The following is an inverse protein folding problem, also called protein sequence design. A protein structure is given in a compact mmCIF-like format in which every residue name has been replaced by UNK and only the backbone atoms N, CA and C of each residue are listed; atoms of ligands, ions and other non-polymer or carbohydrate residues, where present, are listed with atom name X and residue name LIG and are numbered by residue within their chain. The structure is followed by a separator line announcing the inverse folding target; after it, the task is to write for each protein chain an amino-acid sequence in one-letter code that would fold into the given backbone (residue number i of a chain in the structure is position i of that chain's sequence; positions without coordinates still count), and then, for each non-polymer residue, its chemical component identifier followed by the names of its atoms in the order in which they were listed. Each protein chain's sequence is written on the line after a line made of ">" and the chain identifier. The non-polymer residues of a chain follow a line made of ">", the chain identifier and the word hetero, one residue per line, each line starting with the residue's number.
data_IF_473509794995
#
_entry.id   IF_473509794995
#
_cell.length_a   1.000
_cell.length_b   1.000
_cell.length_c   1.000
_cell.angle_alpha   90.00
_cell.angle_beta   90.00
_cell.angle_gamma   90.00
#
_symmetry.space_group_name_H-M   'P 1'
#
loop_
_entity.id
_entity.type
_entity.pdbx_description
1 polymer ?
#
# COMPACT_ATOMS: atom_id res chain seq x y z
N UNK A 1 -24.80 50.00 33.04
CA UNK A 1 -26.34 51.35 32.88
C UNK A 1 -27.03 51.22 33.58
N UNK A 2 -27.57 52.50 34.47
CA UNK A 2 -28.49 52.36 35.45
C UNK A 2 -30.00 52.32 34.51
N UNK A 3 -30.90 51.64 34.32
CA UNK A 3 -31.71 51.05 34.13
C UNK A 3 -32.94 51.70 34.50
N UNK A 4 -34.05 52.18 34.43
CA UNK A 4 -35.34 52.47 35.08
C UNK A 4 -36.42 51.15 35.55
N UNK A 5 -37.15 51.53 36.50
CA UNK A 5 -38.15 50.43 36.65
C UNK A 5 -38.86 50.13 35.80
N UNK A 6 -38.70 48.91 34.89
CA UNK A 6 -39.65 48.78 33.46
C UNK A 6 -39.05 47.16 33.68
N UNK A 7 -39.96 46.18 32.83
CA UNK A 7 -39.83 45.13 31.77
C UNK A 7 -38.92 45.15 30.95
N UNK A 8 -37.92 44.56 30.73
CA UNK A 8 -36.99 44.59 29.88
C UNK A 8 -36.86 43.01 29.06
N UNK A 9 -36.22 42.83 27.88
CA UNK A 9 -35.63 42.02 27.06
C UNK A 9 -34.32 41.47 27.20
N UNK A 10 -33.57 40.74 27.24
CA UNK A 10 -31.88 40.70 26.83
C UNK A 10 -32.33 39.51 25.43
N UNK A 11 -31.27 39.33 24.34
CA UNK A 11 -31.77 38.54 23.27
C UNK A 11 -30.18 38.45 22.64
N UNK A 12 -29.52 37.49 22.01
CA UNK A 12 -28.02 37.54 21.73
C UNK A 12 -28.51 38.21 19.99
N UNK A 13 -27.67 38.71 19.20
CA UNK A 13 -27.57 39.54 18.62
C UNK A 13 -26.49 39.14 17.62
N UNK A 14 -25.60 38.41 18.21
CA UNK A 14 -24.42 37.41 17.04
C UNK A 14 -23.75 36.80 18.13
N UNK A 15 -23.80 35.42 17.72
CA UNK A 15 -23.28 34.43 18.07
C UNK A 15 -21.23 34.68 18.16
N UNK A 16 -21.05 33.97 19.07
CA UNK A 16 -19.30 33.93 18.73
C UNK A 16 -19.22 32.97 17.35
N UNK A 17 -17.95 32.91 16.94
CA UNK A 17 -17.55 32.60 15.82
C UNK A 17 -17.13 31.03 16.35
N UNK A 18 -18.06 30.42 15.61
CA UNK A 18 -17.90 28.43 16.20
C UNK A 18 -18.85 28.17 17.45
N UNK A 19 -20.11 29.33 17.28
CA UNK A 19 -21.14 28.33 18.12
C UNK A 19 -22.82 29.36 17.37
N UNK A 20 -23.59 28.00 18.14
CA UNK A 20 -25.25 28.80 17.22
C UNK A 20 -25.70 29.74 18.19
N UNK A 21 -26.30 30.54 17.40
CA UNK A 21 -26.85 32.01 17.34
C UNK A 21 -27.92 31.43 18.37
N UNK A 22 -28.28 31.75 20.12
CA UNK A 22 -29.26 31.69 20.70
C UNK A 22 -30.29 32.42 20.72
N UNK A 23 -31.68 31.67 19.93
CA UNK A 23 -32.66 32.83 19.41
C UNK A 23 -33.47 33.39 20.56
N UNK A 24 -33.53 32.49 21.99
CA UNK A 24 -34.15 33.09 23.46
C UNK A 24 -33.92 34.05 23.73
N UNK A 25 -35.50 34.24 23.63
CA UNK A 25 -35.81 36.08 24.21
C UNK A 25 -35.32 35.91 25.79
N UNK A 26 -35.23 36.29 26.72
CA UNK A 26 -34.89 36.07 28.05
C UNK A 26 -35.60 37.89 28.94
N UNK A 27 -36.61 37.06 29.60
CA UNK A 27 -37.59 38.81 29.96
C UNK A 27 -36.76 39.00 31.34
N UNK A 28 -36.92 40.04 31.05
CA UNK A 28 -35.88 40.60 32.40
C UNK A 28 -37.34 41.21 33.50
N UNK A 29 -37.51 41.40 35.04
CA UNK A 29 -38.14 42.44 35.28
C UNK A 29 -37.60 42.62 36.64
N UNK A 30 -37.64 44.41 36.61
CA UNK A 30 -37.07 45.08 37.44
C UNK A 30 -38.25 45.98 38.35
N UNK A 31 -38.87 45.03 39.38
CA UNK A 31 -40.32 45.52 40.23
C UNK A 31 -39.52 46.61 41.14
N UNK A 32 -40.17 46.93 41.69
CA UNK A 32 -39.58 48.34 42.79
C UNK A 32 -40.06 46.75 43.97
N UNK A 33 -39.17 46.67 45.13
CA UNK A 33 -38.91 46.02 46.13
C UNK A 33 -39.97 46.49 47.72
N UNK A 34 -38.39 47.76 47.59
CA UNK A 34 -39.27 48.36 48.97
C UNK A 34 -38.01 49.35 49.12
N UNK A 35 -37.98 50.37 49.89
CA UNK A 35 -37.80 51.69 50.14
C UNK A 35 -36.20 51.91 50.82
N UNK A 36 -35.51 50.51 50.89
CA UNK A 36 -34.56 50.26 51.75
C UNK A 36 -33.75 49.62 50.52
N UNK A 37 -33.92 49.36 49.42
CA UNK A 37 -33.56 48.59 48.25
C UNK A 37 -32.94 49.35 47.41
N UNK A 38 -31.75 50.06 47.22
CA UNK A 38 -31.28 51.25 46.42
C UNK A 38 -30.79 51.20 45.25
N UNK A 39 -30.52 49.78 44.66
CA UNK A 39 -30.52 48.99 43.49
C UNK A 39 -30.79 47.52 43.35
N UNK A 40 -31.18 47.15 42.00
CA UNK A 40 -31.40 45.84 41.69
C UNK A 40 -30.68 45.18 40.79
N UNK A 41 -30.15 44.03 40.92
CA UNK A 41 -29.40 43.30 40.30
C UNK A 41 -30.44 41.52 39.84
N UNK A 42 -30.17 41.73 38.58
CA UNK A 42 -30.95 40.29 37.68
C UNK A 42 -29.60 40.05 36.47
N UNK A 43 -29.26 38.53 37.13
CA UNK A 43 -28.21 37.51 36.37
C UNK A 43 -28.94 37.00 35.60
N UNK A 44 -28.36 36.67 34.46
CA UNK A 44 -28.79 35.90 33.16
C UNK A 44 -27.93 35.17 32.52
N UNK A 45 -27.50 33.89 32.94
CA UNK A 45 -26.64 32.68 32.54
C UNK A 45 -27.44 32.29 31.29
N UNK A 46 -26.33 32.52 29.92
CA UNK A 46 -26.88 32.27 28.73
C UNK A 46 -25.82 31.20 28.27
N UNK A 47 -26.15 30.05 28.13
CA UNK A 47 -25.01 28.98 27.76
C UNK A 47 -24.72 28.74 26.44
N UNK A 48 -23.77 28.85 25.80
CA UNK A 48 -23.12 28.69 24.55
C UNK A 48 -23.27 27.49 24.11
N UNK A 49 -23.81 26.93 22.65
CA UNK A 49 -24.00 25.97 22.12
C UNK A 49 -22.68 25.46 21.33
N UNK A 50 -21.68 25.01 21.21
CA UNK A 50 -20.52 24.95 20.18
C UNK A 50 -21.23 24.04 19.09
N UNK A 51 -20.76 24.47 17.78
CA UNK A 51 -20.82 23.67 16.67
C UNK A 51 -19.54 22.71 16.92
N UNK A 52 -20.48 21.46 16.33
CA UNK A 52 -19.26 20.20 16.56
C UNK A 52 -19.17 19.57 15.45
N UNK A 53 -17.99 19.76 14.49
CA UNK A 53 -17.92 18.18 13.51
C UNK A 53 -17.03 17.16 14.09
N UNK A 54 -17.75 15.41 14.12
CA UNK A 54 -16.90 15.03 14.12
C UNK A 54 -16.34 14.17 13.09
N UNK A 55 -15.41 13.77 12.70
CA UNK A 55 -14.32 13.07 12.10
C UNK A 55 -14.12 11.60 11.66
N UNK A 56 -13.98 11.10 10.91
CA UNK A 56 -13.63 9.23 11.12
C UNK A 56 -12.84 9.39 9.97
N UNK A 57 -11.73 8.92 10.22
CA UNK A 57 -10.76 7.63 9.38
C UNK A 57 -10.83 6.40 9.42
N UNK A 58 -11.44 5.92 8.58
CA UNK A 58 -11.78 4.35 8.42
C UNK A 58 -11.31 3.48 7.17
N UNK A 59 -10.53 2.54 7.60
CA UNK A 59 -10.33 1.42 6.42
C UNK A 59 -11.90 0.93 5.64
N UNK A 60 -11.51 1.03 4.04
CA UNK A 60 -12.68 0.89 3.61
C UNK A 60 -13.22 -0.34 3.45
N UNK A 61 -12.41 -1.29 3.97
CA UNK A 61 -12.41 -2.88 3.36
C UNK A 61 -13.51 -3.15 5.06
N UNK A 62 -13.15 -2.75 6.09
CA UNK A 62 -13.64 -3.11 7.32
C UNK A 62 -14.39 -2.20 7.96
N UNK A 63 -14.22 -1.13 8.03
CA UNK A 63 -15.25 0.46 8.09
C UNK A 63 -14.32 0.63 9.58
N UNK A 64 -13.44 0.15 9.95
CA UNK A 64 -12.62 0.20 11.49
C UNK A 64 -11.77 1.91 11.02
N UNK A 65 -11.98 2.43 12.27
CA UNK A 65 -11.05 3.68 12.68
C UNK A 65 -9.56 3.02 12.49
N UNK A 66 -8.83 3.99 11.87
CA UNK A 66 -7.69 3.55 11.13
C UNK A 66 -6.86 4.60 12.69
N UNK A 67 -5.39 4.15 12.67
CA UNK A 67 -4.40 5.09 13.64
C UNK A 67 -3.33 5.31 12.88
N UNK A 68 -2.53 6.19 13.09
CA UNK A 68 -1.38 6.84 12.07
C UNK A 68 -1.43 7.62 10.82
N UNK A 69 -2.99 7.93 10.79
CA UNK A 69 -2.96 8.92 10.12
C UNK A 69 -3.00 10.42 10.15
N UNK A 70 -2.25 11.36 9.40
CA UNK A 70 -2.15 12.71 9.67
C UNK A 70 -3.34 13.46 8.93
N UNK A 71 -4.12 14.26 9.50
CA UNK A 71 -4.80 14.67 8.87
C UNK A 71 -4.84 16.43 8.99
N UNK A 72 -5.60 17.61 8.20
CA UNK A 72 -5.65 18.33 7.91
C UNK A 72 -6.83 18.83 7.89
N UNK A 73 -7.24 19.77 8.52
CA UNK A 73 -8.83 20.63 7.88
C UNK A 73 -8.24 22.17 7.39
N UNK A 74 -8.83 22.28 6.24
CA UNK A 74 -8.14 23.53 5.51
C UNK A 74 -9.73 24.22 5.51
N UNK A 75 -9.02 25.27 5.47
CA UNK A 75 -10.34 26.41 5.18
C UNK A 75 -10.27 27.21 4.13
N UNK A 76 -11.46 28.08 3.41
CA UNK A 76 -11.64 28.65 2.56
C UNK A 76 -10.44 29.44 2.02
N UNK A 77 -9.80 29.77 2.72
CA UNK A 77 -8.69 30.79 2.45
C UNK A 77 -7.58 29.91 2.36
N UNK A 78 -7.45 28.36 2.38
CA UNK A 78 -6.37 27.44 2.05
C UNK A 78 -5.49 27.47 3.25
N UNK A 79 -6.01 28.21 4.72
CA UNK A 79 -4.79 28.15 5.95
C UNK A 79 -5.55 26.89 6.74
N UNK A 80 -4.82 26.33 7.31
CA UNK A 80 -4.74 24.71 8.25
C UNK A 80 -5.30 25.49 9.52
N UNK A 81 -7.20 24.73 9.59
CA UNK A 81 -7.21 25.32 10.91
C UNK A 81 -7.09 24.49 12.14
N UNK A 82 -7.28 22.91 11.47
CA UNK A 82 -6.77 22.05 12.39
C UNK A 82 -6.15 20.93 11.57
N UNK A 83 -5.21 20.35 12.79
CA UNK A 83 -3.82 19.30 12.10
C UNK A 83 -3.74 18.53 13.08
N UNK A 84 -4.16 17.23 13.06
CA UNK A 84 -4.13 16.27 14.07
C UNK A 84 -3.14 14.26 13.38
N UNK A 85 -3.01 13.86 14.55
CA UNK A 85 -2.75 12.07 14.08
C UNK A 85 -3.81 11.72 14.43
N UNK A 86 -4.64 10.32 14.14
CA UNK A 86 -5.47 9.63 14.20
C UNK A 86 -4.99 8.82 15.11
N UNK A 87 -6.18 7.91 16.29
CA UNK A 87 -6.28 7.65 17.07
C UNK A 87 -6.62 6.27 17.25
N UNK A 88 -7.59 5.89 16.20
CA UNK A 88 -7.92 4.95 16.28
C UNK A 88 -9.53 4.93 16.93
N UNK A 89 -10.21 6.51 16.74
CA UNK A 89 -11.60 6.84 17.27
C UNK A 89 -11.85 8.16 16.55
N UNK A 90 -13.33 8.29 16.00
CA UNK A 90 -13.57 9.82 15.83
C UNK A 90 -12.69 10.95 16.68
N UNK A 91 -12.30 11.82 15.70
CA UNK A 91 -11.63 13.12 15.97
C UNK A 91 -12.91 14.07 16.01
N UNK A 92 -12.88 14.90 17.68
CA UNK A 92 -13.97 15.96 17.10
C UNK A 92 -13.32 17.41 17.20
N UNK A 93 -14.08 18.10 16.22
CA UNK A 93 -13.38 19.45 16.59
C UNK A 93 -14.67 20.42 17.12
N UNK A 94 -14.33 20.59 17.74
CA UNK A 94 -15.01 21.79 18.77
C UNK A 94 -14.91 23.16 18.51
N UNK A 95 -16.04 24.35 18.12
CA UNK A 95 -16.38 25.57 17.71
C UNK A 95 -15.92 25.73 16.98
N UNK A 96 -16.02 24.96 15.63
CA UNK A 96 -15.28 25.18 14.13
C UNK A 96 -16.58 26.28 13.81
N UNK A 97 -16.30 27.03 13.33
CA UNK A 97 -16.81 28.07 12.76
C UNK A 97 -17.87 27.68 11.06
N UNK A 98 -19.10 28.02 10.51
CA UNK A 98 -19.72 27.70 10.07
C UNK A 98 -18.91 28.10 8.31
N UNK A 99 -18.62 27.07 7.21
CA UNK A 99 -18.26 27.86 6.36
C UNK A 99 -18.02 26.17 5.44
N UNK A 100 -17.42 26.67 4.99
CA UNK A 100 -16.62 24.92 3.54
C UNK A 100 -15.27 25.03 3.94
N UNK A 101 -15.21 23.85 4.07
CA UNK A 101 -13.95 23.04 4.33
C UNK A 101 -13.32 21.96 3.29
N UNK A 102 -11.76 21.83 3.60
CA UNK A 102 -11.18 20.39 2.83
C UNK A 102 -11.26 19.63 4.37
N UNK A 103 -11.49 18.05 3.84
CA UNK A 103 -10.07 17.37 4.55
C UNK A 103 -9.20 16.89 3.95
N UNK A 104 -8.11 16.83 4.22
CA UNK A 104 -6.81 16.72 3.20
C UNK A 104 -5.96 14.98 4.41
N UNK A 105 -5.84 14.33 3.73
CA UNK A 105 -4.81 13.31 4.35
C UNK A 105 -3.06 13.80 3.65
N UNK A 106 -2.48 13.72 4.70
CA UNK A 106 -1.11 14.36 5.01
C UNK A 106 0.01 13.02 4.74
N UNK A 107 -0.14 12.59 5.76
CA UNK A 107 0.08 10.75 5.69
C UNK A 107 -0.57 9.83 6.23
N UNK A 108 -0.85 8.82 4.99
CA UNK A 108 -1.38 7.61 5.41
C UNK A 108 -0.64 6.75 6.36
N UNK A 109 -1.53 5.57 7.22
CA UNK A 109 -1.23 4.90 8.24
C UNK A 109 -0.24 3.60 7.25
N UNK A 110 1.18 2.96 8.12
CA UNK A 110 1.77 2.26 7.44
C UNK A 110 0.75 1.08 6.36
N UNK A 111 0.76 0.96 5.67
CA UNK A 111 0.52 -0.27 4.34
C UNK A 111 -0.82 0.48 3.97
N UNK A 112 -1.62 1.59 3.99
CA UNK A 112 -2.95 2.07 3.38
C UNK A 112 -2.23 3.30 2.13
N UNK A 113 -2.98 4.05 1.42
CA UNK A 113 -2.92 4.45 0.41
C UNK A 113 -3.25 5.77 0.91
N UNK A 114 -2.28 6.85 0.79
CA UNK A 114 -2.88 8.42 1.07
C UNK A 114 -4.49 8.27 -0.04
N UNK A 115 -5.72 8.74 0.79
CA UNK A 115 -6.99 8.92 0.55
C UNK A 115 -7.42 10.42 -0.28
N UNK A 116 -7.80 10.34 -1.30
CA UNK A 116 -8.64 11.73 -2.13
C UNK A 116 -8.58 12.75 -0.64
N UNK A 117 -8.73 14.23 -1.41
CA UNK A 117 -9.23 14.71 -0.49
C UNK A 117 -11.36 15.14 -0.06
N UNK A 118 -11.58 15.59 0.56
CA UNK A 118 -12.93 15.38 1.09
C UNK A 118 -13.48 17.10 1.38
N UNK A 119 -14.19 17.85 0.61
CA UNK A 119 -14.79 19.11 0.67
C UNK A 119 -16.38 18.73 1.54
N UNK A 120 -15.98 19.86 2.39
CA UNK A 120 -17.65 19.34 3.48
C UNK A 120 -17.83 21.08 4.11
N UNK A 121 -19.13 21.56 4.08
CA UNK A 121 -19.81 22.68 4.73
C UNK A 121 -20.47 22.05 6.66
N UNK A 122 -19.70 23.17 7.05
CA UNK A 122 -20.13 23.20 7.97
C UNK A 122 -21.30 24.16 8.14
N UNK A 123 -22.47 23.33 9.21
CA UNK A 123 -23.26 24.63 9.29
C UNK A 123 -23.30 24.71 10.72
N UNK A 124 -24.27 25.98 10.99
CA UNK A 124 -24.72 26.60 11.86
C UNK A 124 -25.90 25.84 12.80
N UNK A 125 -25.19 24.39 13.45
CA UNK A 125 -26.50 23.84 14.18
C UNK A 125 -25.47 23.11 15.39
N UNK A 126 -26.37 22.85 16.45
CA UNK A 126 -26.02 22.43 17.58
C UNK A 126 -26.22 20.78 17.61
N UNK A 127 -26.41 20.35 16.64
CA UNK A 127 -26.41 18.75 15.76
C UNK A 127 -24.87 18.35 16.06
N UNK A 128 -23.80 16.87 15.79
CA UNK A 128 -23.08 16.70 15.59
C UNK A 128 -22.92 16.58 14.23
N UNK A 129 -22.37 17.32 13.40
CA UNK A 129 -21.83 16.71 12.03
C UNK A 129 -20.78 16.16 11.72
N UNK A 130 -21.10 14.88 10.56
CA UNK A 130 -20.33 14.30 10.57
C UNK A 130 -19.28 13.92 9.59
N UNK A 131 -18.13 13.96 8.84
CA UNK A 131 -17.00 13.75 7.94
C UNK A 131 -16.52 12.22 8.13
N UNK A 132 -16.69 11.53 6.84
CA UNK A 132 -15.94 10.69 6.74
C UNK A 132 -15.01 10.48 5.68
N UNK A 133 -13.43 10.25 6.06
CA UNK A 133 -12.50 9.76 4.86
C UNK A 133 -11.83 8.10 5.25
N UNK A 134 -12.17 7.45 4.12
CA UNK A 134 -11.50 6.05 4.12
C UNK A 134 -10.16 5.90 3.11
N UNK A 135 -9.36 5.41 3.70
CA UNK A 135 -7.90 4.83 3.01
C UNK A 135 -8.17 2.92 2.33
N UNK A 136 -7.58 2.81 1.27
CA UNK A 136 -7.57 1.65 0.55
C UNK A 136 -6.07 0.92 1.42
N UNK A 137 -6.20 -0.12 1.54
CA UNK A 137 -5.07 -0.88 1.69
C UNK A 137 -3.93 -1.19 0.40
N UNK A 138 -2.56 -1.39 0.81
CA UNK A 138 -1.52 -1.47 -0.56
C UNK A 138 -1.92 -2.81 -1.20
N UNK A 139 -2.02 -2.68 -2.33
CA UNK A 139 -1.57 -3.75 -2.93
C UNK A 139 -0.44 -3.98 -3.60
N UNK A 140 0.40 -5.43 -4.10
CA UNK A 140 0.99 -4.94 -5.03
C UNK A 140 1.10 -6.31 -6.12
N UNK A 141 2.07 -6.00 -7.28
CA UNK A 141 2.04 -6.67 -8.53
C UNK A 141 3.64 -7.33 -8.52
N UNK A 142 3.54 -8.71 -8.99
CA UNK A 142 4.79 -9.08 -9.11
C UNK A 142 5.35 -9.06 -10.91
N UNK A 143 6.08 -8.17 -11.36
CA UNK A 143 6.47 -8.56 -12.62
C UNK A 143 7.39 -9.64 -12.83
N UNK A 144 7.63 -10.84 -14.03
CA UNK A 144 8.32 -11.42 -14.40
C UNK A 144 9.08 -10.79 -15.57
N UNK A 145 10.59 -10.71 -16.06
CA UNK A 145 11.03 -10.91 -17.32
C UNK A 145 12.35 -12.15 -17.49
N UNK A 146 11.92 -12.85 -18.40
CA UNK A 146 12.35 -14.11 -18.44
C UNK A 146 13.28 -14.12 -19.52
N UNK A 147 14.79 -14.42 -19.81
CA UNK A 147 15.27 -14.42 -21.03
C UNK A 147 16.54 -15.58 -20.83
N UNK A 148 17.09 -15.54 -21.98
CA UNK A 148 17.99 -16.35 -22.59
C UNK A 148 19.38 -15.56 -21.90
N UNK A 149 19.70 -16.93 -20.82
CA UNK A 149 21.29 -16.77 -20.15
C UNK A 149 22.46 -16.46 -20.78
N UNK A 150 22.97 -16.53 -21.86
CA UNK A 150 23.86 -16.06 -23.02
C UNK A 150 23.32 -14.74 -23.80
N UNK A 151 22.29 -14.77 -24.63
CA UNK A 151 21.83 -13.98 -25.68
C UNK A 151 21.20 -12.96 -25.17
N UNK A 152 20.34 -12.92 -24.05
CA UNK A 152 19.88 -11.82 -23.13
C UNK A 152 18.08 -11.90 -24.14
N UNK A 153 18.18 -12.67 -25.13
CA UNK A 153 17.38 -12.45 -25.61
C UNK A 153 15.65 -13.04 -25.12
N UNK A 154 14.64 -12.21 -25.04
CA UNK A 154 13.65 -12.51 -23.91
C UNK A 154 12.86 -14.30 -24.53
N UNK A 155 12.38 -14.78 -22.96
CA UNK A 155 12.30 -16.27 -23.43
C UNK A 155 10.29 -15.92 -23.43
N UNK A 156 9.68 -16.17 -24.87
CA UNK A 156 8.28 -16.89 -24.29
C UNK A 156 7.58 -18.26 -24.06
N UNK A 157 6.57 -18.54 -23.46
CA UNK A 157 6.14 -19.44 -22.81
C UNK A 157 6.45 -20.49 -21.99
N UNK A 158 7.37 -19.68 -20.82
CA UNK A 158 7.81 -20.51 -19.57
C UNK A 158 6.70 -20.14 -18.23
N UNK A 159 6.16 -20.97 -17.92
CA UNK A 159 5.32 -21.32 -16.67
C UNK A 159 5.93 -20.97 -15.83
N UNK A 160 5.01 -20.23 -14.83
CA UNK A 160 5.10 -20.02 -13.63
C UNK A 160 4.26 -20.29 -12.60
N UNK A 161 4.37 -20.81 -11.16
CA UNK A 161 3.28 -20.77 -10.33
C UNK A 161 3.67 -19.60 -9.15
N UNK A 162 2.94 -18.43 -8.90
CA UNK A 162 2.73 -17.98 -7.53
C UNK A 162 2.10 -18.58 -6.54
N UNK A 163 3.01 -18.62 -5.39
CA UNK A 163 2.86 -19.98 -4.13
C UNK A 163 2.92 -18.79 -2.94
N UNK A 164 1.61 -19.23 -1.88
CA UNK A 164 2.35 -19.03 -0.73
C UNK A 164 3.39 -19.79 0.22
N UNK A 165 3.57 -19.36 1.51
CA UNK A 165 4.78 -20.09 2.40
C UNK A 165 4.51 -21.73 2.75
N UNK A 166 3.25 -22.10 2.34
CA UNK A 166 2.58 -23.47 2.89
C UNK A 166 2.56 -23.82 1.20
N UNK A 167 2.64 -23.41 0.06
CA UNK A 167 2.98 -24.02 -1.04
C UNK A 167 1.50 -24.18 -1.90
N UNK A 168 0.46 -23.45 -1.31
CA UNK A 168 -0.54 -23.42 -2.48
C UNK A 168 -0.55 -22.42 -3.20
N UNK A 169 -0.80 -22.82 -4.63
CA UNK A 169 -0.76 -21.76 -5.68
C UNK A 169 -2.03 -20.79 -5.36
N UNK A 170 -1.54 -20.03 -6.02
CA UNK A 170 -2.17 -18.21 -5.63
C UNK A 170 -2.13 -18.31 -7.38
N UNK A 171 -1.53 -18.16 -8.53
CA UNK A 171 -1.83 -17.25 -9.51
C UNK A 171 -0.78 -18.29 -10.29
N UNK A 172 -1.02 -18.68 -11.26
CA UNK A 172 -0.27 -19.14 -12.66
C UNK A 172 -0.07 -17.98 -13.95
N UNK A 173 1.12 -18.00 -14.29
CA UNK A 173 1.47 -17.16 -15.16
C UNK A 173 2.43 -17.61 -16.56
N UNK A 174 2.38 -17.12 -17.40
CA UNK A 174 3.15 -17.42 -18.94
C UNK A 174 3.37 -16.51 -19.22
N UNK A 175 4.54 -16.47 -20.16
CA UNK A 175 5.71 -15.24 -20.27
C UNK A 175 5.08 -15.22 -22.00
N UNK A 176 4.97 -14.20 -22.25
CA UNK A 176 4.67 -13.62 -23.43
C UNK A 176 5.71 -13.50 -24.71
N UNK A 177 5.81 -13.12 -25.71
CA UNK A 177 6.90 -12.63 -27.02
C UNK A 177 7.77 -11.69 -26.17
N UNK A 178 7.66 -10.66 -25.29
CA UNK A 178 8.50 -10.17 -24.33
C UNK A 178 9.29 -10.65 -23.39
N UNK A 179 8.82 -11.82 -22.98
CA UNK A 179 8.93 -12.95 -22.18
C UNK A 179 9.12 -12.20 -20.53
N UNK A 180 7.94 -11.50 -20.83
CA UNK A 180 6.96 -10.48 -19.44
C UNK A 180 5.70 -11.44 -19.16
N UNK A 181 5.57 -11.47 -17.67
CA UNK A 181 4.48 -12.07 -17.17
C UNK A 181 4.04 -11.00 -15.89
N UNK A 182 3.13 -11.21 -16.14
CA UNK A 182 2.50 -10.24 -14.45
C UNK A 182 1.17 -11.19 -13.44
N UNK A 183 1.14 -10.66 -12.38
CA UNK A 183 0.34 -10.96 -11.81
C UNK A 183 -1.14 -9.98 -11.46
N UNK A 184 -1.43 -10.23 -10.95
CA UNK A 184 -3.00 -9.61 -10.18
C UNK A 184 -2.49 -8.79 -9.11
N UNK A 185 -3.09 -8.13 -8.68
CA UNK A 185 -2.63 -7.11 -7.22
C UNK A 185 -3.21 -8.56 -6.36
N UNK A 186 -1.89 -8.15 -5.58
CA UNK A 186 -1.82 -9.07 -4.36
C UNK A 186 -1.71 -8.29 -2.56
N UNK A 187 -2.10 -9.00 -2.06
CA UNK A 187 -2.23 -8.47 -0.08
C UNK A 187 -0.57 -7.67 -0.14
N UNK A 188 -0.24 -6.97 0.67
CA UNK A 188 1.10 -6.28 0.68
C UNK A 188 1.80 -7.14 2.26
N UNK A 189 0.75 -7.45 3.27
CA UNK A 189 0.66 -8.29 4.27
C UNK A 189 -0.68 -8.55 5.09
N UNK A 190 0.03 -8.69 6.39
CA UNK A 190 -1.40 -8.99 6.93
C UNK A 190 -1.86 -7.87 8.04
N UNK A 191 -2.75 -7.84 8.30
CA UNK A 191 -3.25 -6.36 9.31
C UNK A 191 -4.11 -7.00 10.55
N UNK A 192 -4.28 -6.47 11.72
CA UNK A 192 -4.72 -7.09 13.41
C UNK A 192 -6.28 -6.38 12.91
N UNK A 193 -6.60 -7.21 13.88
CA UNK A 193 -8.52 -6.63 13.95
C UNK A 193 -8.71 -4.70 14.35
N UNK A 194 -7.85 -4.10 14.36
CA UNK A 194 -8.11 -3.08 14.35
C UNK A 194 -7.60 -2.35 12.96
N UNK A 195 -6.91 -2.76 12.19
CA UNK A 195 -6.46 -2.36 10.87
C UNK A 195 -5.02 -2.00 11.14
N UNK A 196 -4.68 -2.45 12.26
CA UNK A 196 -2.93 -2.05 12.00
C UNK A 196 -1.73 -3.06 10.99
N UNK A 197 -1.22 -2.85 10.16
CA UNK A 197 -0.27 -3.44 9.49
C UNK A 197 0.34 -4.00 10.49
N UNK A 198 0.41 -5.86 10.66
CA UNK A 198 1.26 -6.56 11.10
C UNK A 198 2.34 -7.49 10.91
N UNK A 199 2.32 -7.57 9.41
CA UNK A 199 3.53 -8.40 8.77
C UNK A 199 3.75 -8.51 7.32
N UNK A 200 4.68 -8.41 7.07
CA UNK A 200 4.49 -8.56 5.09
C UNK A 200 4.36 -10.25 5.11
N UNK A 201 3.80 -10.34 4.09
CA UNK A 201 2.94 -11.91 3.26
C UNK A 201 4.34 -11.95 2.15
N UNK A 202 5.20 -13.19 2.60
CA UNK A 202 6.11 -13.87 1.17
C UNK A 202 5.25 -14.49 0.87
N UNK A 203 5.88 -14.23 -0.80
CA UNK A 203 5.34 -15.13 -2.01
C UNK A 203 6.23 -15.72 -2.42
N UNK A 204 6.53 -16.52 -2.98
CA UNK A 204 7.33 -17.45 -4.00
C UNK A 204 7.22 -17.86 -5.55
N UNK A 205 7.74 -17.36 -6.16
CA UNK A 205 7.93 -17.48 -7.72
C UNK A 205 8.62 -18.78 -7.98
N UNK A 206 7.99 -19.47 -8.90
CA UNK A 206 8.72 -20.69 -9.15
C UNK A 206 7.82 -21.54 -10.58
N UNK A 207 9.23 -21.78 -11.55
CA UNK A 207 9.10 -22.24 -12.67
C UNK A 207 8.51 -23.63 -12.26
N UNK A 208 7.73 -23.55 -13.49
CA UNK A 208 7.05 -25.25 -13.36
C UNK A 208 7.19 -26.04 -14.87
N UNK A 209 7.43 -24.83 -15.91
CA UNK A 209 8.00 -25.83 -17.04
C UNK A 209 8.50 -24.62 -18.03
N UNK A 210 9.43 -24.93 -18.66
CA UNK A 210 10.63 -23.79 -19.53
C UNK A 210 10.09 -24.30 -20.75
N UNK A 211 10.52 -22.98 -21.53
CA UNK A 211 10.01 -22.90 -22.96
C UNK A 211 10.89 -24.29 -23.45
N UNK A 212 10.75 -24.89 -24.73
CA UNK A 212 11.40 -25.87 -25.89
C UNK A 212 12.75 -25.24 -25.99
N UNK A 213 13.64 -26.32 -25.94
CA UNK A 213 15.24 -26.05 -25.60
C UNK A 213 15.76 -24.96 -24.93
N UNK A 214 14.91 -25.14 -23.68
CA UNK A 214 15.55 -24.33 -22.07
C UNK A 214 15.68 -25.39 -20.91
N UNK A 215 16.87 -25.29 -19.99
CA UNK A 215 16.78 -25.84 -18.87
C UNK A 215 15.67 -25.16 -17.67
N UNK A 216 15.09 -25.95 -17.48
CA UNK A 216 13.81 -25.34 -15.86
C UNK A 216 15.14 -25.11 -14.72
N UNK A 217 14.58 -23.93 -14.31
CA UNK A 217 15.27 -23.91 -12.79
C UNK A 217 13.78 -23.46 -12.13
N UNK A 218 14.27 -24.73 -11.20
CA UNK A 218 12.60 -25.19 -10.03
C UNK A 218 13.03 -24.59 -8.61
N UNK A 219 13.96 -23.35 -8.66
CA UNK A 219 14.44 -22.56 -7.51
C UNK A 219 13.21 -21.14 -7.10
N UNK A 220 12.55 -21.87 -5.87
CA UNK A 220 12.03 -20.89 -5.98
C UNK A 220 12.30 -19.71 -5.18
N UNK A 221 11.81 -18.56 -5.74
CA UNK A 221 12.40 -17.20 -5.80
C UNK A 221 11.11 -16.58 -5.04
N UNK A 222 11.72 -15.99 -3.62
CA UNK A 222 11.10 -14.97 -2.87
C UNK A 222 10.70 -13.52 -3.00
N UNK A 223 9.66 -13.36 -2.72
CA UNK A 223 8.87 -12.07 -2.99
C UNK A 223 8.21 -11.67 -1.89
N UNK A 224 9.17 -10.06 -1.23
CA UNK A 224 7.96 -9.08 -0.26
C UNK A 224 7.90 -8.14 -1.14
N UNK A 225 6.47 -7.88 -1.08
CA UNK A 225 6.21 -6.74 -1.78
C UNK A 225 6.07 -5.37 -0.51
N UNK A 226 7.11 -5.01 -0.67
CA UNK A 226 7.76 -4.06 -0.02
C UNK A 226 7.07 -2.89 -0.57
N UNK A 227 6.61 -1.70 0.70
CA UNK A 227 6.18 -0.35 0.32
C UNK A 227 6.98 0.72 1.32
N UNK A 228 7.53 1.52 0.82
CA UNK A 228 7.64 2.91 1.11
C UNK A 228 6.66 3.70 1.56
N UNK A 229 7.36 4.24 2.57
CA UNK A 229 5.85 5.16 2.79
C UNK A 229 5.20 6.49 2.54
N UNK A 230 5.85 6.73 0.76
CA UNK A 230 5.71 7.66 0.34
C UNK A 230 4.57 7.23 -0.76
N UNK A 231 4.04 6.40 -1.36
CA UNK A 231 3.40 5.53 -1.90
C UNK A 231 1.85 5.76 -1.89
N UNK A 232 1.81 6.73 -2.70
CA UNK A 232 0.73 6.92 -3.88
C UNK A 232 -0.67 5.83 -4.72
N UNK A 233 0.77 4.99 -4.54
CA UNK A 233 0.24 3.70 -5.78
C UNK A 233 0.41 2.24 -5.13
N UNK A 234 -0.06 1.51 -6.35
CA UNK A 234 0.32 -0.27 -5.44
C UNK A 234 1.72 -0.54 -5.84
N UNK A 235 2.13 -1.01 -5.51
CA UNK A 235 3.52 -1.79 -5.55
C UNK A 235 3.62 -2.79 -6.46
N UNK A 236 5.07 -2.35 -6.73
CA UNK A 236 5.76 -3.54 -8.41
C UNK A 236 6.97 -3.92 -8.08
N UNK A 237 6.86 -5.81 -7.45
CA UNK A 237 8.37 -5.99 -7.08
C UNK A 237 8.62 -6.96 -8.76
N UNK A 238 9.74 -6.32 -9.45
CA UNK A 238 10.20 -7.26 -10.31
C UNK A 238 11.59 -8.45 -10.48
N UNK A 239 10.77 -9.34 -11.37
CA UNK A 239 11.62 -10.36 -11.27
C UNK A 239 12.89 -10.68 -12.30
N UNK A 240 13.77 -10.97 -12.19
CA UNK A 240 14.70 -11.28 -14.06
C UNK A 240 15.08 -12.03 -13.65
N UNK A 241 14.75 -13.23 -14.24
CA UNK A 241 15.05 -14.70 -14.73
C UNK A 241 15.90 -14.85 -15.77
N UNK A 242 16.52 -15.96 -15.34
CA UNK A 242 17.21 -16.41 -16.64
C UNK A 242 17.08 -17.89 -17.01
N UNK A 243 17.07 -18.31 -18.19
CA UNK A 243 17.36 -20.03 -18.40
C UNK A 243 18.39 -20.08 -19.24
N UNK A 244 19.10 -21.44 -19.41
CA UNK A 244 20.43 -22.09 -20.24
C UNK A 244 19.08 -22.62 -20.93
N UNK A 245 20.28 -22.67 -22.12
CA UNK A 245 19.59 -22.92 -23.25
C UNK A 245 20.28 -24.53 -23.22
N UNK A 246 19.85 -25.70 -23.55
CA UNK A 246 19.57 -26.99 -23.26
C UNK A 246 21.26 -27.41 -24.36
N UNK A 247 21.89 -28.21 -23.68
CA UNK A 247 23.22 -28.57 -24.21
C UNK A 247 22.63 -29.38 -25.76
N UNK A 248 22.98 -29.34 -27.25
CA UNK A 248 22.56 -29.74 -27.84
C UNK A 248 23.07 -31.66 -27.95
N UNK A 249 22.12 -32.42 -28.07
CA UNK A 249 22.59 -33.57 -28.30
C UNK A 249 22.98 -34.46 -29.26
N UNK A 250 24.33 -34.88 -29.08
CA UNK A 250 25.13 -35.34 -29.80
C UNK A 250 24.37 -36.22 -31.14
N UNK A 251 23.88 -36.09 -31.90
CA UNK A 251 23.57 -37.46 -32.51
C UNK A 251 24.19 -38.62 -32.27
N UNK A 252 23.12 -39.56 -31.59
CA UNK A 252 23.28 -40.92 -31.63
C UNK A 252 23.74 -41.22 -33.29
N UNK A 253 25.34 -41.41 -33.86
CA UNK A 253 25.55 -42.01 -34.71
C UNK A 253 25.75 -43.63 -34.64
N UNK A 254 24.27 -43.97 -34.69
CA UNK A 254 24.14 -45.36 -35.09
C UNK A 254 24.65 -46.13 -35.89
N UNK A 255 26.04 -46.17 -35.87
CA UNK A 255 26.76 -46.89 -36.61
C UNK A 255 27.60 -48.14 -35.89
N UNK A 256 26.20 -49.59 -36.26
CA UNK A 256 26.53 -50.65 -35.78
C UNK A 256 28.31 -51.11 -35.83
N UNK A 257 29.42 -50.27 -35.00
CA UNK A 257 30.78 -50.55 -35.43
C UNK A 257 30.61 -52.07 -34.78
N UNK A 258 31.45 -52.95 -35.71
CA UNK A 258 31.96 -54.13 -35.31
C UNK A 258 32.78 -54.51 -34.68
N UNK A 259 33.25 -54.34 -33.61
CA UNK A 259 34.16 -54.18 -32.58
C UNK A 259 35.92 -55.01 -33.29
N UNK A 260 35.21 -56.29 -34.44
CA UNK A 260 36.51 -56.78 -34.87
C UNK A 260 37.47 -56.20 -36.11
N UNK A 261 36.68 -55.08 -36.26
CA UNK A 261 37.43 -53.88 -37.47
C UNK A 261 38.32 -53.51 -37.19
N UNK A 262 38.20 -52.87 -35.89
CA UNK A 262 39.65 -51.57 -35.01
C UNK A 262 40.26 -52.37 -34.45
N UNK A 263 40.40 -53.62 -34.51
CA UNK A 263 41.70 -54.61 -33.80
C UNK A 263 42.62 -54.65 -34.18
N UNK A 264 42.23 -54.78 -36.30
CA UNK A 264 43.40 -54.75 -36.80
C UNK A 264 44.23 -53.46 -37.18
N UNK A 265 43.28 -52.31 -37.23
CA UNK A 265 43.74 -51.16 -37.91
C UNK A 265 44.77 -50.45 -36.75
N UNK A 266 44.06 -50.55 -35.66
CA UNK A 266 45.36 -50.16 -34.12
C UNK A 266 46.23 -50.93 -34.03
N UNK A 267 46.41 -52.42 -34.18
CA UNK A 267 47.44 -52.48 -34.11
C UNK A 267 48.69 -52.25 -34.98
N UNK A 268 48.32 -51.94 -35.95
CA UNK A 268 49.63 -51.78 -37.05
C UNK A 268 50.22 -50.37 -36.55
N UNK A 269 49.31 -49.40 -35.67
CA UNK A 269 49.95 -47.82 -35.68
C UNK A 269 50.58 -48.14 -34.22
N UNK A 270 50.25 -49.19 -33.04
CA UNK A 270 51.33 -49.29 -31.81
C UNK A 270 52.89 -50.06 -32.70
N UNK A 271 52.40 -50.72 -32.67
CA UNK A 271 54.20 -51.69 -33.84
C UNK A 271 54.70 -50.28 -34.82
N UNK A 272 54.00 -49.56 -35.46
CA UNK A 272 55.44 -48.59 -36.23
C UNK A 272 55.52 -47.38 -35.03
N UNK A 273 55.01 -47.40 -33.76
CA UNK A 273 55.10 -46.51 -33.03
C UNK A 273 56.12 -46.92 -32.25
N UNK A 274 56.49 -48.48 -31.41
CA UNK A 274 57.46 -48.75 -31.06
C UNK A 274 58.73 -48.85 -31.67
N UNK A 275 57.96 -49.52 -33.08
CA UNK A 275 59.35 -49.42 -34.10
C UNK A 275 60.08 -48.09 -33.96
N UNK A 276 59.70 -47.16 -34.60
CA UNK A 276 60.57 -45.87 -34.35
C UNK A 276 61.24 -45.36 -33.31
N UNK A 277 60.70 -45.57 -32.09
CA UNK A 277 60.82 -45.23 -31.21
C UNK A 277 62.36 -46.10 -30.53
N UNK A 278 62.18 -47.56 -31.04
CA UNK A 278 63.65 -47.76 -30.79
C UNK A 278 64.55 -48.01 -31.70
N UNK A 279 64.12 -46.87 -33.09
CA UNK A 279 65.44 -46.69 -33.60
C UNK A 279 66.49 -45.08 -33.79
N UNK A 280 64.96 -44.53 -32.45
CA UNK A 280 65.50 -43.25 -31.87
C UNK A 280 66.69 -43.61 -30.79
N UNK A 281 66.32 -44.02 -30.21
CA UNK A 281 67.21 -44.88 -28.85
C UNK A 281 68.46 -45.65 -29.38
N UNK A 282 68.73 -46.11 -30.62
CA UNK A 282 70.19 -46.53 -30.82
C UNK A 282 71.49 -45.42 -31.58
N UNK A 283 70.34 -44.29 -31.80
CA UNK A 283 70.86 -43.30 -32.28
C UNK A 283 71.90 -41.74 -31.63
N UNK A 284 71.64 -42.19 -30.10
CA UNK A 284 72.31 -41.52 -28.82
C UNK A 284 73.31 -42.73 -28.32
N UNK A 285 74.76 -42.86 -29.11
CA UNK A 285 75.90 -43.12 -27.99
C UNK A 285 76.46 -42.26 -28.93
#
# INVERSE_FOLDING_TARGET
>A
ADLPLANYYVKEVESPEGYVMDDTVYDVDFTYKDPLTAVLEKEITVEETPIIVEVSKTDITTEKELKGATLEVIDSDGEVYASWVTDGKPHQLEAIPAGDYTLKETASPYGYLIANEVEFTVEETGEIQKVAMSDERVKGAVEIYKTDSKTKSPIKGVEFELRNKDGKVLAKLITDKKGYAKTDLLDIGTYDEEGNFEKDIPYYVVETKAAKGYVIDTTPHEVLLQYDDSAVENVVYTLKLKNKPEKPKLPQTGGGYKPWLFGVAGGFLIGAGIYLNRRRKRRKV
#
